data_IF_174484237941
#
_entry.id   IF_174484237941
#
_cell.length_a   1.000
_cell.length_b   1.000
_cell.length_c   1.000
_cell.angle_alpha   90.00
_cell.angle_beta   90.00
_cell.angle_gamma   90.00
#
_symmetry.space_group_name_H-M   'P 1'
#
loop_
_entity.id
_entity.type
_entity.pdbx_description
1 polymer ?
#
# COMPACT_ATOMS: atom_id res chain seq x y z
N UNK A 1 -15.86 25.93 -16.71
CA UNK A 1 -16.07 24.58 -16.94
C UNK A 1 -16.75 24.10 -17.40
N UNK A 2 -18.31 24.75 -17.60
CA UNK A 2 -19.49 24.35 -18.39
C UNK A 2 -18.59 23.83 -19.56
N UNK A 3 -18.47 24.82 -20.20
CA UNK A 3 -18.43 24.38 -21.81
C UNK A 3 -17.48 23.13 -22.37
N UNK A 4 -16.55 22.90 -21.56
CA UNK A 4 -15.94 21.80 -21.82
C UNK A 4 -16.93 20.34 -21.67
N UNK A 5 -17.52 20.38 -20.72
CA UNK A 5 -18.15 19.27 -20.03
C UNK A 5 -19.79 19.51 -21.40
N UNK A 6 -20.37 20.43 -21.95
CA UNK A 6 -21.00 20.55 -22.86
C UNK A 6 -20.66 19.91 -24.11
N UNK A 7 -19.35 20.61 -24.78
CA UNK A 7 -18.55 19.46 -25.57
C UNK A 7 -18.60 17.95 -25.07
N UNK A 8 -18.51 17.62 -24.46
CA UNK A 8 -18.74 15.88 -24.15
C UNK A 8 -19.78 15.42 -24.04
N UNK A 9 -21.39 15.96 -24.64
CA UNK A 9 -21.95 15.45 -24.33
C UNK A 9 -22.75 15.78 -23.09
N UNK A 10 -22.74 16.53 -21.96
CA UNK A 10 -23.81 16.77 -21.03
C UNK A 10 -25.14 16.89 -20.85
N UNK A 11 -25.99 16.69 -21.12
CA UNK A 11 -27.72 17.17 -20.81
C UNK A 11 -27.46 18.64 -20.59
N UNK A 12 -28.22 19.46 -20.99
CA UNK A 12 -28.79 20.97 -20.75
C UNK A 12 -29.85 21.26 -20.64
N UNK A 13 -30.63 20.28 -20.64
CA UNK A 13 -32.01 20.31 -20.56
C UNK A 13 -33.03 20.15 -19.64
N UNK A 14 -32.35 19.00 -18.76
CA UNK A 14 -32.83 19.38 -17.42
C UNK A 14 -31.53 18.63 -16.08
N UNK A 15 -31.86 19.34 -15.29
CA UNK A 15 -30.70 19.06 -13.90
C UNK A 15 -30.51 17.72 -13.75
N UNK A 16 -31.92 16.62 -13.99
CA UNK A 16 -31.51 15.29 -13.57
C UNK A 16 -30.95 14.75 -14.85
N UNK A 17 -30.78 14.91 -16.10
CA UNK A 17 -30.07 14.35 -17.13
C UNK A 17 -28.65 14.74 -16.69
N UNK A 18 -28.05 15.75 -16.69
CA UNK A 18 -26.88 16.48 -16.24
C UNK A 18 -26.15 15.70 -14.93
N UNK A 19 -27.14 15.51 -13.83
CA UNK A 19 -26.70 14.33 -12.65
C UNK A 19 -25.98 13.12 -13.21
N UNK A 20 -27.32 12.43 -13.94
CA UNK A 20 -27.16 11.14 -14.60
C UNK A 20 -26.34 10.95 -15.39
N UNK A 21 -26.18 11.79 -16.49
CA UNK A 21 -24.65 12.16 -17.44
C UNK A 21 -22.99 11.93 -16.60
N UNK A 22 -23.47 12.80 -15.63
CA UNK A 22 -22.64 12.71 -14.65
C UNK A 22 -22.24 11.79 -14.32
N UNK A 23 -22.34 10.95 -13.46
CA UNK A 23 -22.65 9.79 -12.47
C UNK A 23 -21.92 8.57 -13.96
N UNK A 24 -22.25 8.57 -15.07
CA UNK A 24 -22.03 8.04 -16.05
C UNK A 24 -20.59 7.65 -16.22
N UNK A 25 -20.42 9.40 -16.41
CA UNK A 25 -19.25 9.61 -17.46
C UNK A 25 -18.45 10.35 -16.03
N UNK A 26 -18.66 9.75 -14.45
CA UNK A 26 -17.04 10.71 -13.71
C UNK A 26 -16.76 9.71 -13.42
N UNK A 27 -14.96 9.98 -13.60
CA UNK A 27 -14.10 8.83 -13.31
C UNK A 27 -13.93 9.25 -11.49
N UNK A 28 -13.96 8.19 -10.57
CA UNK A 28 -14.11 8.56 -9.41
C UNK A 28 -12.63 8.24 -8.86
N UNK A 29 -11.74 8.14 -9.66
CA UNK A 29 -10.54 8.28 -8.85
C UNK A 29 -10.01 9.92 -9.76
N UNK A 30 -10.49 10.76 -10.28
CA UNK A 30 -10.50 12.23 -10.18
C UNK A 30 -11.34 12.72 -9.37
N UNK A 31 -11.78 12.34 -8.60
CA UNK A 31 -13.48 13.13 -8.19
C UNK A 31 -12.30 13.40 -6.63
N UNK A 32 -12.83 14.89 -5.92
CA UNK A 32 -12.05 15.61 -5.52
C UNK A 32 -13.01 15.14 -3.74
N UNK A 33 -13.45 14.40 -3.63
CA UNK A 33 -13.91 13.56 -2.38
C UNK A 33 -12.50 12.44 -2.15
N UNK A 34 -12.22 11.83 -2.88
CA UNK A 34 -10.88 11.04 -2.41
C UNK A 34 -9.54 12.16 -1.93
N UNK A 35 -9.16 13.44 -2.34
CA UNK A 35 -8.11 14.34 -1.96
C UNK A 35 -8.54 14.05 -0.12
N UNK A 36 -8.05 13.23 0.32
CA UNK A 36 -7.26 13.52 1.39
C UNK A 36 -6.01 14.20 1.47
N UNK A 37 -6.21 15.41 1.50
CA UNK A 37 -5.71 16.81 1.99
C UNK A 37 -6.54 18.15 1.61
N UNK A 38 -7.06 18.25 2.59
CA UNK A 38 -6.80 19.27 3.25
C UNK A 38 -5.11 20.41 3.17
N UNK A 39 -5.27 20.86 1.71
CA UNK A 39 -4.62 22.31 1.63
C UNK A 39 -3.08 22.29 2.14
N UNK A 40 -1.99 20.95 2.22
CA UNK A 40 -1.24 20.87 2.31
C UNK A 40 -0.36 21.12 0.75
N UNK A 41 0.51 22.06 0.82
CA UNK A 41 1.68 22.40 -0.08
C UNK A 41 2.78 21.20 -0.06
N UNK A 42 2.45 19.78 -0.20
CA UNK A 42 3.21 18.82 -0.73
C UNK A 42 2.85 18.79 -2.19
N UNK A 43 4.02 19.27 -2.96
CA UNK A 43 4.00 18.73 -4.55
C UNK A 43 3.36 17.08 -4.54
N UNK A 44 2.57 16.67 -5.42
CA UNK A 44 2.57 15.67 -5.64
C UNK A 44 3.99 14.86 -6.41
N UNK A 45 4.53 14.01 -5.14
CA UNK A 45 5.98 13.10 -6.02
C UNK A 45 4.73 12.75 -6.90
N UNK A 46 5.23 13.09 -8.13
CA UNK A 46 4.95 12.62 -9.34
C UNK A 46 6.25 11.14 -9.34
N UNK A 47 6.21 10.27 -9.49
CA UNK A 47 6.79 9.16 -9.85
C UNK A 47 7.20 9.59 -11.05
N UNK A 48 8.53 10.16 -11.44
CA UNK A 48 8.81 10.48 -12.61
C UNK A 48 8.88 9.15 -12.99
N UNK A 49 8.37 8.30 -14.22
CA UNK A 49 8.88 6.88 -14.46
C UNK A 49 10.19 7.04 -14.95
N UNK A 50 11.47 6.41 -13.88
CA UNK A 50 12.99 6.72 -14.19
C UNK A 50 13.25 6.16 -15.58
N UNK A 51 13.71 7.30 -16.03
CA UNK A 51 13.56 7.12 -18.01
C UNK A 51 14.65 6.30 -18.60
N UNK A 52 14.09 5.63 -19.53
CA UNK A 52 14.16 4.68 -20.02
C UNK A 52 15.73 4.13 -20.07
N UNK A 53 16.65 3.41 -19.81
CA UNK A 53 17.46 2.79 -20.15
C UNK A 53 17.62 1.12 -19.59
N UNK A 54 17.36 0.43 -20.99
CA UNK A 54 17.42 -1.02 -20.35
C UNK A 54 16.47 -1.83 -19.32
N UNK A 55 15.51 -2.14 -19.71
CA UNK A 55 14.90 -3.08 -19.45
C UNK A 55 15.05 -3.71 -17.92
N UNK A 56 14.11 -2.94 -17.40
CA UNK A 56 13.35 -3.37 -15.99
C UNK A 56 12.39 -4.29 -17.17
N UNK A 57 13.13 -5.77 -16.85
CA UNK A 57 12.32 -7.00 -17.89
C UNK A 57 11.55 -7.01 -17.21
N UNK A 58 10.21 -7.30 -17.67
CA UNK A 58 8.34 -7.14 -17.39
C UNK A 58 8.60 -8.38 -16.18
N UNK A 59 9.67 -9.83 -16.70
CA UNK A 59 9.52 -11.00 -15.71
C UNK A 59 10.17 -10.85 -14.92
N UNK A 60 11.60 -10.37 -15.00
CA UNK A 60 12.21 -9.67 -13.53
C UNK A 60 12.01 -8.63 -12.82
N UNK A 61 11.12 -7.64 -13.13
CA UNK A 61 10.45 -6.87 -12.18
C UNK A 61 9.34 -7.35 -11.75
N UNK A 62 8.73 -8.58 -12.11
CA UNK A 62 7.25 -9.35 -11.81
C UNK A 62 8.06 -10.12 -10.98
N UNK A 63 9.02 -11.03 -10.93
CA UNK A 63 9.48 -11.68 -9.96
C UNK A 63 9.58 -10.93 -8.49
N UNK A 64 10.94 -9.59 -8.75
CA UNK A 64 11.36 -9.00 -7.77
C UNK A 64 10.46 -8.55 -6.76
N UNK A 65 8.86 -7.58 -7.48
CA UNK A 65 8.11 -7.42 -6.76
C UNK A 65 7.28 -8.72 -6.40
N UNK A 66 7.02 -9.81 -6.62
CA UNK A 66 6.11 -10.47 -6.29
C UNK A 66 6.73 -11.86 -5.28
N UNK A 67 7.81 -11.78 -5.30
CA UNK A 67 9.04 -12.45 -4.68
C UNK A 67 9.82 -12.40 -3.27
N UNK A 68 10.60 -11.34 -3.90
CA UNK A 68 11.99 -11.05 -3.73
C UNK A 68 11.53 -9.76 -2.57
N UNK A 69 10.85 -8.74 -3.14
CA UNK A 69 10.49 -7.56 -2.23
C UNK A 69 9.45 -7.91 -0.56
N UNK A 70 8.68 -9.07 -0.80
CA UNK A 70 7.80 -9.13 -0.02
C UNK A 70 8.76 -10.04 1.11
N UNK A 71 9.28 -11.11 0.80
CA UNK A 71 10.35 -11.66 1.74
C UNK A 71 11.19 -10.87 2.11
N UNK A 72 12.32 -10.05 1.60
CA UNK A 72 13.08 -8.81 1.78
C UNK A 72 12.50 -8.22 3.14
N UNK A 73 11.37 -7.59 2.77
CA UNK A 73 10.90 -5.93 3.30
C UNK A 73 9.53 -7.09 4.53
N UNK A 74 8.65 -7.56 4.46
CA UNK A 74 7.73 -7.81 5.19
C UNK A 74 8.17 -8.59 6.42
N UNK A 75 9.27 -9.33 6.60
CA UNK A 75 10.12 -10.04 7.35
C UNK A 75 10.48 -8.94 8.48
N UNK A 76 10.74 -8.10 8.14
CA UNK A 76 11.88 -6.97 8.75
C UNK A 76 11.01 -6.42 10.05
N UNK A 77 9.69 -7.19 10.80
CA UNK A 77 8.91 -6.31 11.43
C UNK A 77 9.73 -5.69 12.83
N UNK A 78 10.57 -5.69 12.99
CA UNK A 78 11.99 -4.84 14.13
C UNK A 78 12.05 -3.69 13.51
N UNK A 79 12.38 -3.50 11.79
CA UNK A 79 12.82 -2.08 11.47
C UNK A 79 11.05 -1.30 11.49
N UNK A 80 10.13 -1.55 11.29
CA UNK A 80 8.86 -0.71 11.69
C UNK A 80 8.51 -0.60 12.74
N UNK A 81 8.44 -1.53 14.29
CA UNK A 81 9.01 -1.24 15.36
C UNK A 81 9.92 -0.02 15.80
N UNK A 82 11.10 -0.23 15.15
CA UNK A 82 12.02 1.22 15.53
C UNK A 82 11.27 2.34 15.19
N UNK A 83 10.95 2.36 13.44
CA UNK A 83 10.50 3.82 12.75
C UNK A 83 9.18 4.52 13.66
N UNK A 84 8.45 3.05 14.21
CA UNK A 84 6.98 3.96 15.25
C UNK A 84 7.70 3.96 16.60
N UNK A 85 8.78 3.80 17.12
CA UNK A 85 9.01 4.45 18.23
C UNK A 85 9.51 5.49 18.04
N UNK A 86 10.53 5.75 16.99
CA UNK A 86 10.90 6.88 16.77
C UNK A 86 10.07 8.28 16.83
N UNK A 87 8.88 7.92 16.09
CA UNK A 87 7.57 8.65 16.51
C UNK A 87 7.01 8.54 17.62
N UNK A 88 6.66 8.04 18.76
CA UNK A 88 6.51 8.23 20.27
C UNK A 88 5.29 6.82 19.83
N UNK A 89 5.61 6.20 18.98
CA UNK A 89 4.18 5.10 18.62
C UNK A 89 4.94 3.90 19.46
N UNK A 90 4.20 3.06 20.39
CA UNK A 90 4.80 1.84 20.90
C UNK A 90 3.44 0.94 20.70
N UNK A 91 3.74 -0.34 19.83
CA UNK A 91 2.81 -1.67 19.50
C UNK A 91 3.33 -2.59 20.81
N UNK A 92 2.07 -3.49 20.89
CA UNK A 92 2.70 -4.95 21.06
C UNK A 92 3.12 -5.66 19.62
N UNK A 93 3.51 -6.54 19.89
CA UNK A 93 4.06 -7.52 18.63
C UNK A 93 2.58 -8.11 18.08
N UNK A 94 2.24 -8.65 18.69
CA UNK A 94 0.69 -8.75 17.80
C UNK A 94 0.05 -7.89 16.74
N UNK A 95 -0.08 -6.41 17.23
CA UNK A 95 -0.54 -5.61 17.10
C UNK A 95 0.43 -4.76 15.61
N UNK A 96 1.26 -5.20 15.81
CA UNK A 96 2.64 -4.70 14.94
C UNK A 96 2.72 -5.74 13.76
N UNK A 97 2.68 -6.99 14.54
CA UNK A 97 2.28 -7.80 12.89
C UNK A 97 1.23 -7.70 12.16
N UNK A 98 -0.33 -7.00 12.81
CA UNK A 98 -1.46 -6.88 11.82
C UNK A 98 -1.06 -5.62 10.95
N UNK A 99 -0.10 -4.33 11.75
CA UNK A 99 0.12 -3.29 10.79
C UNK A 99 1.01 -3.86 9.69
N UNK A 100 1.97 -4.77 9.95
CA UNK A 100 2.92 -5.52 8.66
C UNK A 100 2.46 -5.95 7.81
N UNK A 101 0.92 -7.21 8.48
CA UNK A 101 0.36 -7.65 7.46
C UNK A 101 -0.67 -6.84 6.75
N UNK A 102 -1.20 -5.64 7.33
CA UNK A 102 -1.72 -4.81 6.28
C UNK A 102 -1.36 -4.23 5.40
N UNK A 103 -0.11 -3.74 5.54
CA UNK A 103 0.79 -3.05 4.24
C UNK A 103 1.18 -4.10 3.91
N UNK A 104 1.08 -5.42 3.91
CA UNK A 104 1.64 -6.30 3.13
C UNK A 104 0.30 -6.48 1.75
N UNK A 105 -0.84 -6.42 2.58
CA UNK A 105 -1.84 -6.68 1.80
C UNK A 105 -2.21 -5.43 0.92
N UNK A 106 -2.07 -4.13 1.19
CA UNK A 106 -1.70 -3.04 0.37
C UNK A 106 -0.46 -2.79 -0.62
N UNK A 107 0.65 -3.46 -0.39
CA UNK A 107 1.51 -3.62 -1.46
C UNK A 107 1.12 -4.69 -2.27
N UNK A 108 0.45 -5.90 -1.98
CA UNK A 108 -0.06 -6.74 -3.17
C UNK A 108 -0.98 -5.86 -4.22
N UNK A 109 -2.32 -4.99 -3.63
CA UNK A 109 -3.02 -4.57 -4.30
C UNK A 109 -2.48 -3.33 -5.23
N UNK A 110 -1.40 -2.59 -5.01
CA UNK A 110 -0.41 -1.42 -5.29
C UNK A 110 0.06 -2.07 -6.48
N UNK A 111 0.63 -3.46 -6.60
CA UNK A 111 1.46 -4.18 -7.23
C UNK A 111 1.10 -4.33 -8.13
N UNK A 112 -0.31 -5.43 -8.54
CA UNK A 112 -1.06 -6.25 -9.13
C UNK A 112 -1.69 -5.34 -10.25
N UNK A 113 -1.96 -3.63 -9.51
CA UNK A 113 -2.66 -2.54 -10.05
C UNK A 113 -1.02 -2.03 -11.38
N UNK A 114 -0.21 -2.13 -10.63
CA UNK A 114 1.07 -1.71 -11.45
C UNK A 114 1.21 -2.03 -12.65
N UNK A 115 1.44 -3.66 -12.20
CA UNK A 115 1.98 -4.40 -13.15
C UNK A 115 0.35 -5.17 -14.27
N UNK A 116 -0.85 -4.52 -14.12
CA UNK A 116 -1.53 -4.89 -14.33
C UNK A 116 -1.77 -6.74 -14.55
N UNK A 117 -1.98 -7.03 -13.57
CA UNK A 117 -1.95 -8.48 -13.56
C UNK A 117 -2.67 -9.05 -11.93
N UNK A 118 -3.09 -10.51 -11.89
CA UNK A 118 -3.24 -10.88 -11.12
C UNK A 118 -1.71 -12.14 -10.35
N UNK A 119 -1.45 -11.46 -9.51
CA UNK A 119 0.10 -12.22 -9.18
C UNK A 119 -0.11 -13.21 -7.67
N UNK A 120 0.71 -14.41 -7.67
CA UNK A 120 0.86 -15.03 -6.79
C UNK A 120 2.07 -14.70 -6.01
N UNK A 121 1.81 -13.91 -4.67
CA UNK A 121 3.16 -13.75 -4.27
C UNK A 121 3.65 -14.78 -3.18
N UNK A 122 4.85 -14.21 -2.76
CA UNK A 122 5.62 -15.13 -1.72
C UNK A 122 4.84 -14.42 -0.65
N UNK A 123 4.61 -15.41 0.62
CA UNK A 123 4.31 -14.57 1.45
C UNK A 123 4.95 -14.98 2.66
N UNK A 124 5.39 -13.99 3.11
CA UNK A 124 6.34 -13.83 3.86
C UNK A 124 6.28 -14.61 5.13
N UNK A 125 7.61 -15.46 5.89
CA UNK A 125 7.36 -16.73 7.18
C UNK A 125 6.50 -15.97 7.97
N UNK A 126 6.87 -14.84 8.73
CA UNK A 126 5.83 -14.19 10.10
C UNK A 126 5.13 -14.07 9.73
N UNK A 127 4.49 -14.57 8.71
CA UNK A 127 2.47 -14.91 8.54
C UNK A 127 2.15 -15.91 8.36
N UNK A 128 3.10 -17.44 7.88
CA UNK A 128 2.39 -18.52 7.99
C UNK A 128 1.92 -18.50 9.50
N UNK A 129 2.39 -18.31 10.34
CA UNK A 129 1.97 -18.93 11.98
C UNK A 129 0.86 -18.27 12.31
N UNK A 130 -0.40 -19.06 11.68
CA UNK A 130 -2.16 -18.23 12.95
C UNK A 130 -1.62 -18.47 13.74
N UNK A 131 -2.40 -17.53 15.09
CA UNK A 131 -2.94 -17.33 16.47
C UNK A 131 -3.40 -18.80 16.60
N UNK A 132 -4.23 -19.80 16.02
CA UNK A 132 -4.67 -20.73 16.08
C UNK A 132 -3.71 -22.12 16.30
N UNK A 133 -2.35 -21.87 15.59
CA UNK A 133 -1.33 -22.76 15.85
C UNK A 133 -0.72 -22.82 17.08
N UNK A 134 -0.26 -24.07 18.01
CA UNK A 134 0.53 -24.21 19.11
C UNK A 134 1.66 -23.42 19.01
N UNK A 135 2.56 -22.95 18.28
CA UNK A 135 3.52 -22.32 18.54
C UNK A 135 3.60 -20.67 18.06
N UNK A 136 2.32 -20.15 18.16
CA UNK A 136 1.73 -18.92 17.87
C UNK A 136 2.51 -18.07 19.26
N UNK A 137 1.89 -18.38 20.36
CA UNK A 137 2.33 -18.28 21.43
C UNK A 137 3.81 -17.35 22.02
N UNK A 138 4.41 -18.96 21.37
CA UNK A 138 6.17 -19.12 21.24
C UNK A 138 6.89 -17.76 20.37
N UNK A 139 6.28 -18.00 19.28
CA UNK A 139 6.32 -17.21 18.47
C UNK A 139 6.53 -15.49 18.69
N UNK A 140 5.16 -15.34 19.33
CA UNK A 140 4.68 -13.65 19.69
C UNK A 140 6.14 -13.44 20.78
N UNK A 141 6.04 -14.16 22.02
CA UNK A 141 6.72 -14.29 22.83
C UNK A 141 8.66 -13.91 22.62
N UNK A 142 8.70 -14.70 21.72
CA UNK A 142 10.45 -14.16 21.22
C UNK A 142 10.14 -12.55 20.14
N UNK A 143 9.58 -12.35 19.41
CA UNK A 143 9.00 -11.46 18.94
C UNK A 143 9.33 -10.32 19.91
N UNK A 144 8.22 -10.32 21.04
CA UNK A 144 8.48 -9.12 22.04
C UNK A 144 9.77 -9.36 22.94
N UNK A 145 10.42 -10.43 23.11
CA UNK A 145 11.64 -10.11 22.99
C UNK A 145 12.90 -9.84 22.64
N UNK A 146 12.88 -9.57 21.13
CA UNK A 146 13.63 -9.17 20.09
C UNK A 146 13.17 -7.54 19.82
N UNK A 147 11.85 -7.31 20.43
CA UNK A 147 11.62 -5.65 19.94
C UNK A 147 12.04 -4.71 21.22
N UNK A 148 12.30 -5.70 22.32
CA UNK A 148 12.24 -4.84 23.87
C UNK A 148 13.91 -5.68 24.06
N UNK A 149 14.40 -5.50 23.46
CA UNK A 149 16.01 -5.87 23.83
C UNK A 149 16.51 -3.98 23.51
N UNK A 150 16.85 -3.65 24.76
CA UNK A 150 17.90 -2.31 24.04
C UNK A 150 18.36 -2.26 22.86
N UNK A 151 18.65 -1.58 22.36
CA UNK A 151 19.76 -1.07 21.07
C UNK A 151 20.95 -1.70 21.80
N UNK A 152 22.34 -2.49 21.02
CA UNK A 152 23.46 -2.46 21.24
C UNK A 152 24.05 -1.35 21.16
N UNK A 153 23.87 -0.80 21.91
CA UNK A 153 25.42 0.41 21.42
C UNK A 153 26.48 -0.10 21.14
N UNK A 154 26.37 0.49 20.01
CA UNK A 154 27.91 0.15 19.06
C UNK A 154 28.36 1.42 18.19
#
# INVERSE_FOLDING_TARGET
MCNRLKKRGMPCDSLQGAIEWRKRNLDVTQTKSWRIDGNQRAKPVSIEILGGDRAFDSETARRALTHTVPDLWFNQVNRLDTALKEHGVTLSAEKLLEVQATLFLLYQIETDRYLKIEAVYQMPDIFMIRPEHENYGAMIKSLEQCLNRPAATG
#
